data_IF_751086790391
#
_entry.id   IF_751086790391
#
_cell.length_a   1.000
_cell.length_b   1.000
_cell.length_c   1.000
_cell.angle_alpha   90.00
_cell.angle_beta   90.00
_cell.angle_gamma   90.00
#
_symmetry.space_group_name_H-M   'P 1'
#
loop_
_entity.id
_entity.type
_entity.pdbx_description
1 polymer ?
#
# COMPACT_ATOMS: atom_id res chain seq x y z
N UNK A 1 12.64 -5.49 9.66
CA UNK A 1 13.51 -5.40 8.93
C UNK A 1 12.64 -5.08 7.76
N UNK A 2 12.48 -4.40 6.77
CA UNK A 2 11.64 -3.61 6.10
C UNK A 2 12.27 -4.18 4.77
N UNK A 3 11.18 -5.23 3.83
CA UNK A 3 12.19 -4.91 2.42
C UNK A 3 11.55 -4.24 0.97
N UNK A 4 12.43 -3.76 0.46
CA UNK A 4 11.57 -2.50 -0.44
C UNK A 4 11.37 -3.54 -1.84
N UNK A 5 9.87 -3.36 -1.75
CA UNK A 5 8.98 -3.55 -2.86
C UNK A 5 9.22 -5.06 -3.44
N UNK A 6 8.40 -6.02 -4.29
CA UNK A 6 8.47 -7.05 -5.35
C UNK A 6 9.00 -6.20 -6.67
N UNK A 7 10.54 -6.17 -6.60
CA UNK A 7 10.89 -6.25 -7.91
C UNK A 7 11.17 -7.01 -9.26
N UNK A 8 10.87 -7.02 -10.35
CA UNK A 8 10.81 -7.90 -11.47
C UNK A 8 12.12 -8.49 -11.90
N UNK A 9 13.00 -9.12 -11.92
CA UNK A 9 14.44 -9.55 -12.37
C UNK A 9 14.20 -9.56 -13.79
N UNK A 10 15.31 -8.50 -14.62
CA UNK A 10 15.07 -8.34 -16.16
C UNK A 10 16.30 -9.07 -16.52
N UNK A 11 17.49 -9.62 -15.69
CA UNK A 11 18.83 -10.34 -15.55
C UNK A 11 18.97 -10.96 -14.48
N UNK A 12 19.36 -13.19 -14.95
CA UNK A 12 19.55 -13.41 -13.99
C UNK A 12 21.30 -13.97 -14.76
N UNK A 13 22.01 -14.00 -13.72
CA UNK A 13 23.12 -14.17 -13.85
C UNK A 13 23.62 -15.57 -12.57
N UNK A 14 23.29 -16.10 -12.84
CA UNK A 14 23.00 -17.81 -12.08
C UNK A 14 24.57 -18.27 -11.40
N UNK A 15 25.69 -18.18 -12.39
CA UNK A 15 27.01 -18.50 -11.92
C UNK A 15 27.78 -17.94 -11.09
N UNK A 16 27.34 -16.65 -11.30
CA UNK A 16 27.50 -15.41 -10.27
C UNK A 16 26.68 -14.81 -8.93
N UNK A 17 25.47 -15.45 -8.93
CA UNK A 17 24.49 -15.17 -8.18
C UNK A 17 24.22 -13.49 -7.73
N UNK A 18 23.92 -12.75 -9.13
CA UNK A 18 23.71 -11.69 -9.85
C UNK A 18 22.50 -11.55 -10.04
N UNK A 19 22.06 -10.37 -9.94
CA UNK A 19 20.52 -10.25 -10.68
C UNK A 19 20.50 -9.21 -10.64
N UNK A 20 20.02 -8.47 -11.45
CA UNK A 20 19.15 -7.24 -12.03
C UNK A 20 18.00 -7.08 -11.78
N UNK A 21 17.43 -6.05 -10.94
CA UNK A 21 16.00 -5.91 -10.81
C UNK A 21 15.24 -4.74 -11.66
N UNK A 22 14.09 -4.47 -12.04
CA UNK A 22 13.27 -3.81 -12.44
C UNK A 22 13.37 -2.15 -11.57
N UNK A 23 14.14 -2.15 -11.10
CA UNK A 23 13.87 -0.97 -10.18
C UNK A 23 12.94 0.22 -11.53
N UNK A 24 12.18 1.40 -10.53
CA UNK A 24 11.83 2.37 -11.30
C UNK A 24 12.94 3.49 -11.35
N UNK A 25 12.80 4.22 -12.46
CA UNK A 25 13.84 5.43 -13.22
C UNK A 25 14.42 6.35 -12.05
N UNK A 26 13.13 6.48 -10.39
CA UNK A 26 13.34 7.37 -9.52
C UNK A 26 14.49 6.64 -8.54
N UNK A 27 14.86 5.43 -8.94
CA UNK A 27 15.60 4.54 -7.97
C UNK A 27 17.38 5.36 -7.85
N UNK A 28 17.30 5.63 -6.79
CA UNK A 28 18.96 5.79 -6.42
C UNK A 28 19.48 4.53 -6.07
N UNK A 29 18.82 3.52 -6.10
CA UNK A 29 20.53 2.41 -6.05
C UNK A 29 20.29 1.59 -7.20
N UNK A 30 21.47 0.77 -7.07
CA UNK A 30 21.91 0.16 -8.40
C UNK A 30 20.88 -0.84 -8.94
N UNK A 31 20.49 -1.31 -9.97
CA UNK A 31 19.54 -2.39 -10.24
C UNK A 31 20.26 -3.77 -10.13
N UNK A 32 21.43 -3.64 -9.82
CA UNK A 32 22.37 -5.13 -9.79
C UNK A 32 21.99 -5.49 -8.54
N UNK A 33 22.42 -6.40 -7.79
CA UNK A 33 22.51 -7.51 -6.62
C UNK A 33 22.76 -8.63 -6.49
N UNK A 34 23.27 -9.04 -5.74
CA UNK A 34 23.78 -10.47 -5.31
C UNK A 34 22.62 -10.94 -4.38
N UNK A 35 22.33 -12.47 -5.07
CA UNK A 35 21.27 -13.22 -4.48
C UNK A 35 21.31 -13.03 -2.93
N UNK A 36 22.45 -12.59 -2.27
CA UNK A 36 22.11 -12.60 -0.77
C UNK A 36 21.38 -11.16 -0.25
N UNK A 37 21.38 -10.40 -0.94
CA UNK A 37 20.35 -9.41 -1.14
C UNK A 37 19.55 -9.19 -1.13
N UNK A 38 18.67 -10.49 -2.24
CA UNK A 38 17.53 -10.75 -2.63
C UNK A 38 16.95 -11.62 -1.91
N UNK A 39 15.54 -11.54 -1.57
CA UNK A 39 14.52 -12.63 -1.35
C UNK A 39 13.39 -13.18 -2.04
N UNK A 40 13.30 -14.39 -2.70
CA UNK A 40 12.02 -14.20 -3.27
C UNK A 40 10.56 -13.90 -2.65
N UNK A 41 9.75 -13.13 -3.64
CA UNK A 41 8.60 -12.76 -3.03
C UNK A 41 7.87 -14.12 -3.45
N UNK A 42 6.99 -14.78 -2.40
CA UNK A 42 6.49 -15.49 -2.14
C UNK A 42 4.88 -14.56 -1.81
N UNK A 43 4.34 -14.92 -2.99
CA UNK A 43 2.78 -14.14 -2.67
C UNK A 43 1.98 -14.67 -1.63
N UNK A 44 0.66 -14.06 -1.36
CA UNK A 44 0.63 -14.71 0.20
C UNK A 44 -0.91 -15.77 -0.66
N UNK A 45 -0.52 -16.96 -0.48
CA UNK A 45 -2.11 -17.90 -0.31
C UNK A 45 -3.17 -17.20 0.63
N UNK A 46 -3.74 -16.32 -0.04
CA UNK A 46 -5.62 -15.56 1.05
C UNK A 46 -5.88 -17.21 1.60
N UNK A 47 -6.63 -18.07 0.90
CA UNK A 47 -7.05 -19.27 1.04
C UNK A 47 -6.31 -19.95 2.48
N UNK A 48 -5.10 -20.04 2.41
CA UNK A 48 -4.65 -20.66 3.04
C UNK A 48 -4.00 -19.83 4.56
N UNK A 49 -3.53 -18.58 4.72
CA UNK A 49 -3.02 -17.53 5.07
C UNK A 49 -3.78 -16.07 4.71
N UNK A 50 -4.77 -16.12 5.57
CA UNK A 50 -6.06 -14.74 5.54
C UNK A 50 -5.11 -13.78 6.47
N UNK A 51 -4.08 -13.97 7.47
CA UNK A 51 -4.15 -13.28 8.27
C UNK A 51 -2.61 -12.38 7.94
N UNK A 52 -1.90 -13.15 6.70
CA UNK A 52 -1.13 -12.61 5.72
C UNK A 52 -1.33 -12.07 4.76
N UNK A 53 -2.14 -12.49 4.04
CA UNK A 53 -3.34 -11.34 2.95
C UNK A 53 -2.53 -9.91 3.46
N UNK A 54 -2.16 -8.96 2.39
CA UNK A 54 -1.88 -7.94 2.17
C UNK A 54 -3.35 -7.50 1.80
N UNK A 55 -4.10 -6.97 3.51
CA UNK A 55 -5.78 -6.47 3.36
C UNK A 55 -5.70 -5.54 2.25
N UNK A 56 -6.25 -6.35 1.38
CA UNK A 56 -6.67 -5.46 -0.03
C UNK A 56 -7.18 -4.69 -0.02
N UNK A 57 -6.84 -3.52 -0.58
CA UNK A 57 -7.09 -2.13 -1.00
C UNK A 57 -8.44 -2.68 -1.75
N UNK A 58 -9.93 -2.01 -1.54
CA UNK A 58 -10.94 -2.84 -2.50
C UNK A 58 -10.73 -1.97 -4.06
N UNK A 59 -11.15 -2.49 -5.00
CA UNK A 59 -11.10 -1.96 -6.40
C UNK A 59 -11.51 -0.67 -6.65
N UNK A 60 -10.43 0.15 -7.40
CA UNK A 60 -10.80 1.12 -7.55
C UNK A 60 -11.93 1.39 -8.38
N UNK A 61 -13.13 2.21 -8.26
CA UNK A 61 -14.04 2.61 -8.94
C UNK A 61 -13.47 3.60 -9.85
N UNK A 62 -14.11 3.13 -11.55
CA UNK A 62 -14.18 4.17 -12.45
C UNK A 62 -15.42 5.14 -12.00
N UNK A 63 -14.46 6.15 -12.29
CA UNK A 63 -15.74 7.64 -12.21
C UNK A 63 -16.43 8.05 -13.62
N UNK A 64 -17.77 8.12 -13.65
CA UNK A 64 -18.01 7.66 -14.73
C UNK A 64 -18.39 9.00 -15.46
N UNK A 65 -17.62 10.64 -14.84
CA UNK A 65 -17.79 11.99 -15.54
C UNK A 65 -16.00 11.99 -16.21
N UNK A 66 -15.10 11.39 -15.32
CA UNK A 66 -13.80 11.87 -15.59
C UNK A 66 -12.98 10.13 -16.45
N UNK A 67 -13.52 8.87 -16.45
CA UNK A 67 -12.93 7.74 -16.55
C UNK A 67 -12.16 7.24 -15.87
N UNK A 68 -11.65 7.83 -14.68
CA UNK A 68 -10.12 7.92 -14.00
C UNK A 68 -10.95 6.73 -12.82
N UNK A 69 -9.76 6.08 -12.49
CA UNK A 69 -10.06 4.78 -11.48
C UNK A 69 -9.56 5.83 -10.11
N UNK A 70 -10.75 5.69 -9.14
CA UNK A 70 -10.65 6.23 -7.98
C UNK A 70 -11.35 5.52 -6.79
N UNK A 71 -10.71 5.37 -5.77
CA UNK A 71 -11.19 4.92 -4.96
C UNK A 71 -11.75 5.81 -3.99
N UNK A 72 -13.46 5.50 -3.66
CA UNK A 72 -14.36 6.55 -3.02
C UNK A 72 -13.70 5.70 -1.67
N UNK A 73 -13.58 6.79 -0.48
CA UNK A 73 -13.53 6.47 1.35
C UNK A 73 -14.87 6.78 1.34
N UNK A 74 -15.29 6.22 1.93
CA UNK A 74 -16.58 6.45 2.66
C UNK A 74 -16.26 7.40 3.98
N UNK A 75 -15.52 6.34 4.92
CA UNK A 75 -14.98 7.51 6.17
C UNK A 75 -13.92 6.63 6.77
N UNK A 76 -12.77 7.79 7.49
CA UNK A 76 -11.88 6.68 9.08
C UNK A 76 -12.71 6.30 10.03
N UNK A 77 -12.60 5.53 10.59
CA UNK A 77 -13.54 4.99 11.18
C UNK A 77 -12.26 5.18 13.00
N UNK A 78 -10.98 4.86 12.47
CA UNK A 78 -10.13 5.07 14.09
C UNK A 78 -8.97 5.76 13.55
N UNK A 79 -8.18 6.16 14.76
CA UNK A 79 -6.44 6.38 14.27
C UNK A 79 -5.29 5.80 15.38
N UNK A 80 -4.59 4.74 14.46
CA UNK A 80 -3.98 3.65 14.95
C UNK A 80 -2.55 4.50 15.32
N UNK A 81 -1.66 3.66 16.19
CA UNK A 81 -0.06 4.01 16.61
C UNK A 81 0.81 4.38 15.35
N UNK A 82 1.47 5.18 15.09
CA UNK A 82 2.55 5.92 14.09
C UNK A 82 1.74 6.27 13.09
N UNK A 83 0.72 6.77 13.29
CA UNK A 83 0.22 7.86 12.45
C UNK A 83 -0.44 7.09 11.07
N UNK A 84 -1.51 6.19 11.61
CA UNK A 84 -2.41 4.61 10.83
C UNK A 84 -3.80 5.42 10.92
N UNK A 85 -4.62 5.23 9.81
CA UNK A 85 -6.00 5.36 10.27
C UNK A 85 -6.46 4.35 9.39
N UNK A 86 -8.09 3.80 10.19
CA UNK A 86 -8.85 2.55 9.62
C UNK A 86 -9.23 3.31 8.58
N UNK A 87 -9.33 3.32 7.38
CA UNK A 87 -10.12 3.66 6.28
C UNK A 87 -11.16 2.68 5.67
N UNK A 88 -12.64 2.93 6.07
CA UNK A 88 -13.63 2.44 5.41
C UNK A 88 -13.84 2.92 3.94
N UNK A 89 -14.20 2.25 2.65
CA UNK A 89 -14.79 2.46 1.29
C UNK A 89 -15.85 2.65 1.11
N UNK A 90 -16.34 3.21 0.28
CA UNK A 90 -17.99 3.22 -0.33
C UNK A 90 -18.29 2.26 -0.75
N UNK A 91 -19.54 1.30 0.23
CA UNK A 91 -20.21 0.47 -0.65
C UNK A 91 -19.54 -1.02 -0.15
N UNK A 92 -18.07 -0.47 0.46
CA UNK A 92 -17.80 -1.80 1.41
C UNK A 92 -17.55 -2.37 3.00
N UNK A 93 -18.16 -3.63 3.23
CA UNK A 93 -18.36 -3.79 4.47
C UNK A 93 -17.09 -4.25 5.72
N UNK A 94 -16.92 -4.25 7.08
CA UNK A 94 -16.01 -3.78 8.02
C UNK A 94 -15.19 -4.87 7.13
N UNK A 95 -15.24 -6.15 6.63
CA UNK A 95 -14.02 -6.83 6.01
C UNK A 95 -13.28 -6.35 4.83
N UNK A 96 -13.82 -5.31 4.41
CA UNK A 96 -12.64 -4.27 3.51
C UNK A 96 -11.79 -3.29 4.18
N UNK A 97 -11.99 -3.00 5.85
CA UNK A 97 -11.58 -1.57 6.54
C UNK A 97 -10.08 -2.09 6.50
N UNK A 98 -9.53 -1.28 6.02
CA UNK A 98 -7.51 -1.38 6.07
C UNK A 98 -6.86 -0.16 7.03
N UNK A 99 -5.54 -0.35 7.49
CA UNK A 99 -5.00 0.60 7.93
C UNK A 99 -3.95 0.80 7.24
N UNK A 100 -4.41 2.28 6.70
CA UNK A 100 -3.34 3.02 6.01
C UNK A 100 -2.83 4.06 6.47
N UNK A 101 -1.80 4.51 6.10
CA UNK A 101 -0.66 5.14 7.13
C UNK A 101 -0.78 6.69 6.32
N UNK A 102 -0.52 7.79 7.12
CA UNK A 102 -1.12 9.06 7.18
C UNK A 102 -1.15 9.61 6.01
N UNK A 103 0.17 9.72 5.18
CA UNK A 103 0.80 9.71 3.94
C UNK A 103 -0.32 9.46 2.53
N UNK A 104 -0.80 8.35 3.07
CA UNK A 104 -1.68 7.80 2.12
C UNK A 104 -3.62 8.32 1.94
N UNK A 105 -3.83 8.90 3.57
CA UNK A 105 -5.19 9.62 3.88
C UNK A 105 -4.84 11.03 4.11
N UNK A 106 -4.18 11.75 3.86
CA UNK A 106 -3.41 13.20 3.50
C UNK A 106 -4.61 13.94 2.90
N UNK A 107 -4.24 13.06 1.33
CA UNK A 107 -4.91 13.65 0.41
C UNK A 107 -6.84 13.36 0.54
N UNK A 108 -6.93 12.81 1.62
CA UNK A 108 -8.23 12.22 1.49
C UNK A 108 -9.61 12.95 2.06
N UNK A 109 -10.69 13.84 1.81
CA UNK A 109 -11.58 14.58 2.35
C UNK A 109 -12.09 14.23 3.74
N UNK A 110 -12.37 12.22 3.25
CA UNK A 110 -12.79 11.89 5.07
C UNK A 110 -11.85 12.12 6.37
N UNK A 111 -10.49 12.46 5.84
CA UNK A 111 -9.51 12.59 7.00
C UNK A 111 -9.71 14.18 7.79
N UNK A 112 -10.43 14.95 6.59
CA UNK A 112 -10.58 16.27 7.49
C UNK A 112 -11.97 15.88 8.50
N UNK A 113 -12.73 15.12 7.89
CA UNK A 113 -13.97 14.75 8.42
C UNK A 113 -13.80 14.49 9.58
N UNK A 114 -13.09 13.00 9.80
CA UNK A 114 -12.52 12.36 11.05
C UNK A 114 -11.85 13.91 12.16
N UNK A 115 -10.82 14.29 11.44
CA UNK A 115 -9.97 15.50 12.73
C UNK A 115 -11.09 16.47 12.85
N UNK A 116 -12.25 17.10 12.20
CA UNK A 116 -13.10 17.77 12.91
C UNK A 116 -14.06 17.26 13.94
N UNK A 117 -14.25 16.10 13.70
CA UNK A 117 -15.44 15.12 14.58
C UNK A 117 -14.30 14.89 15.61
N UNK A 118 -13.33 14.66 15.78
CA UNK A 118 -12.15 14.28 16.82
C UNK A 118 -11.68 15.46 17.74
N UNK A 119 -12.38 16.60 17.07
CA UNK A 119 -11.69 18.02 17.43
C UNK A 119 -9.97 17.96 17.52
N UNK A 120 -9.66 17.59 16.52
CA UNK A 120 -7.77 17.02 16.59
C UNK A 120 -7.65 18.06 15.88
N UNK A 121 -7.30 19.40 15.97
CA UNK A 121 -6.54 20.38 15.07
C UNK A 121 -5.60 19.90 14.57
N UNK A 122 -4.96 19.76 13.40
CA UNK A 122 -4.20 19.55 12.43
C UNK A 122 -3.59 21.18 12.29
N UNK A 123 -2.92 21.04 13.85
CA UNK A 123 -1.60 22.53 14.28
C UNK A 123 -0.19 22.29 13.56
N UNK A 124 -0.12 22.55 12.48
CA UNK A 124 1.22 23.16 12.63
C UNK A 124 2.10 22.62 11.41
#
# INVERSE_FOLDING_TARGET
MRWDGPYNVVQAWPNSSVYTLDLPEHSNAFPTFHSSLLKPYIHNDDECYPSRAREVEPPPVLDPDTGEKHQFVERILDRGRGWQYLVRWVGSGPEHDLWLPGSQVDDLKALDVFLQEHNLDSDG
#
